data_IF_976154938131
#
_entry.id   IF_976154938131
#
_cell.length_a   1.000
_cell.length_b   1.000
_cell.length_c   1.000
_cell.angle_alpha   90.00
_cell.angle_beta   90.00
_cell.angle_gamma   90.00
#
_symmetry.space_group_name_H-M   'P 1'
#
loop_
_entity.id
_entity.type
_entity.pdbx_description
1 polymer ?
#
# COMPACT_ATOMS: atom_id res chain seq x y z
N UNK A 1 -4.93 37.20 -7.17
CA UNK A 1 -3.13 36.97 -6.74
C UNK A 1 -3.16 36.18 -5.48
N UNK A 2 -2.09 35.67 -5.59
CA UNK A 2 -1.41 34.79 -4.16
C UNK A 2 -1.95 35.43 -2.73
N UNK A 3 -1.99 34.84 -1.94
CA UNK A 3 -0.91 33.87 -0.90
C UNK A 3 -1.90 32.59 0.08
N UNK A 4 -1.56 31.57 0.10
CA UNK A 4 -0.41 30.93 0.85
C UNK A 4 0.30 31.58 1.69
N UNK A 5 1.10 31.37 2.75
CA UNK A 5 0.69 29.66 3.61
C UNK A 5 0.28 30.08 5.05
N UNK A 6 0.19 29.10 6.33
CA UNK A 6 1.04 27.44 6.72
C UNK A 6 0.23 27.54 7.65
N UNK A 7 0.10 26.27 8.16
CA UNK A 7 0.48 25.59 9.81
C UNK A 7 0.36 23.76 9.08
N UNK A 8 1.23 22.97 10.12
CA UNK A 8 0.82 21.73 10.77
C UNK A 8 2.42 21.30 10.74
N UNK A 9 3.77 21.56 10.73
CA UNK A 9 5.08 21.19 9.92
C UNK A 9 5.42 19.56 11.32
N UNK A 10 4.13 18.50 11.02
CA UNK A 10 4.73 17.37 11.88
C UNK A 10 5.89 16.69 11.52
N UNK A 11 6.82 17.04 12.19
CA UNK A 11 8.22 16.80 11.95
C UNK A 11 8.29 15.16 12.46
N UNK A 12 7.89 14.36 11.83
CA UNK A 12 7.71 12.82 12.07
C UNK A 12 9.60 12.74 12.10
N UNK A 13 10.04 12.17 13.83
CA UNK A 13 11.43 11.91 13.42
C UNK A 13 11.63 10.55 12.97
N UNK A 14 12.73 10.19 11.92
CA UNK A 14 12.97 9.06 11.30
C UNK A 14 13.68 8.48 12.09
N UNK A 15 13.15 7.72 13.35
CA UNK A 15 14.09 6.66 14.03
C UNK A 15 14.19 5.84 13.21
N UNK A 16 15.88 5.63 12.22
CA UNK A 16 16.08 4.75 12.08
C UNK A 16 16.81 3.34 12.82
N UNK A 17 15.58 2.57 12.85
CA UNK A 17 15.59 1.27 13.44
C UNK A 17 16.04 0.48 12.33
N UNK A 18 17.92 0.50 13.16
CA UNK A 18 18.88 -0.73 12.93
C UNK A 18 18.64 -1.25 13.87
N UNK A 19 17.15 -2.03 13.73
CA UNK A 19 17.47 -3.64 14.84
C UNK A 19 18.39 -4.65 13.66
N UNK A 20 18.95 -5.42 14.39
CA UNK A 20 20.36 -6.22 13.64
C UNK A 20 19.89 -7.54 12.77
N UNK A 21 18.24 -7.54 12.75
CA UNK A 21 17.39 -8.26 11.96
C UNK A 21 18.27 -8.31 10.36
N UNK A 22 17.98 -9.19 9.46
CA UNK A 22 18.11 -8.81 7.90
C UNK A 22 16.76 -8.83 7.81
N UNK A 23 16.82 -7.14 7.04
CA UNK A 23 16.19 -6.31 6.00
C UNK A 23 16.13 -6.75 4.89
N UNK A 24 14.12 -7.42 4.74
CA UNK A 24 14.24 -7.59 3.34
C UNK A 24 14.15 -6.70 2.53
N UNK A 25 14.84 -6.99 1.09
CA UNK A 25 14.91 -5.34 0.37
C UNK A 25 13.47 -4.91 -0.16
N UNK A 26 13.18 -3.26 -0.49
CA UNK A 26 11.92 -2.88 -1.13
C UNK A 26 11.64 -3.63 -2.42
N UNK A 27 12.60 -4.37 -3.57
CA UNK A 27 12.10 -4.92 -4.31
C UNK A 27 11.20 -6.47 -4.31
N UNK A 28 11.91 -6.93 -3.34
CA UNK A 28 11.22 -8.11 -3.12
C UNK A 28 10.11 -8.27 -1.72
N UNK A 29 9.85 -6.71 -0.96
CA UNK A 29 9.14 -6.46 -0.31
C UNK A 29 7.41 -6.02 -1.07
N UNK A 30 7.73 -5.20 -2.37
CA UNK A 30 6.83 -5.22 -3.38
C UNK A 30 6.46 -6.37 -4.20
N UNK A 31 6.97 -7.17 -4.83
CA UNK A 31 7.14 -8.43 -4.99
C UNK A 31 6.52 -9.18 -4.00
N UNK A 32 6.38 -9.24 -2.85
CA UNK A 32 5.38 -10.23 -1.58
C UNK A 32 3.96 -9.39 -1.62
N UNK A 33 4.13 -8.33 -1.64
CA UNK A 33 3.01 -7.00 -1.54
C UNK A 33 1.81 -7.22 -3.00
N UNK A 34 2.25 -7.38 -4.10
CA UNK A 34 1.69 -7.62 -4.97
C UNK A 34 0.64 -8.65 -5.29
N UNK A 35 1.32 -9.62 -4.56
CA UNK A 35 0.34 -10.89 -4.34
C UNK A 35 -0.56 -10.99 -3.68
N UNK A 36 -0.64 -10.10 -3.28
CA UNK A 36 -2.04 -9.93 -2.09
C UNK A 36 -3.49 -9.31 -2.64
N UNK A 37 -4.49 -10.01 -1.64
CA UNK A 37 -5.40 -8.81 -2.22
C UNK A 37 -5.60 -6.90 -1.59
N UNK A 38 -6.49 -6.88 -2.15
CA UNK A 38 -6.37 -4.87 -2.18
C UNK A 38 -6.34 -4.51 -0.55
N UNK A 39 -7.62 -5.57 -0.17
CA UNK A 39 -8.12 -5.47 1.32
C UNK A 39 -6.67 -5.43 2.48
N UNK A 40 -6.08 -6.81 2.03
CA UNK A 40 -4.73 -6.59 2.87
C UNK A 40 -3.66 -5.40 2.75
N UNK A 41 -3.77 -5.03 1.75
CA UNK A 41 -3.00 -4.00 0.82
C UNK A 41 -3.02 -2.24 1.80
N UNK A 42 -4.89 -2.20 1.69
CA UNK A 42 -5.23 -0.74 1.93
C UNK A 42 -4.91 -1.06 4.03
N UNK A 43 -4.53 -2.31 4.42
CA UNK A 43 -4.43 -2.02 6.06
C UNK A 43 -2.95 -1.99 5.84
N UNK A 44 -2.06 -2.59 5.05
CA UNK A 44 -0.83 -2.48 5.35
C UNK A 44 0.19 -1.04 5.31
N UNK A 45 -0.62 -0.23 4.42
CA UNK A 45 -0.19 1.07 4.60
C UNK A 45 -0.08 1.61 5.97
N UNK A 46 -0.47 1.27 6.97
CA UNK A 46 -0.99 0.95 8.93
C UNK A 46 0.54 0.30 9.30
N UNK A 47 1.09 -0.53 8.57
CA UNK A 47 2.00 -1.02 9.42
C UNK A 47 3.68 -0.59 9.62
N UNK A 48 4.50 -0.18 8.67
CA UNK A 48 5.51 1.07 8.81
C UNK A 48 5.49 1.93 7.63
N UNK A 49 6.28 3.05 7.54
CA UNK A 49 6.29 4.22 7.22
C UNK A 49 7.37 3.57 5.88
N UNK A 50 7.65 2.43 5.32
CA UNK A 50 8.33 2.08 4.63
C UNK A 50 7.39 1.04 3.31
N UNK A 51 6.80 0.51 3.88
CA UNK A 51 5.39 -0.13 3.43
C UNK A 51 4.52 0.96 2.75
N UNK A 52 4.12 1.95 3.85
CA UNK A 52 3.11 3.08 3.40
C UNK A 52 3.86 3.74 2.24
N UNK A 53 5.34 3.82 1.80
CA UNK A 53 5.73 4.35 1.05
C UNK A 53 5.55 3.77 -0.58
N UNK A 54 6.25 2.43 -0.02
CA UNK A 54 6.38 0.88 -1.46
C UNK A 54 4.74 1.00 -2.03
N UNK A 55 3.91 1.03 -1.05
CA UNK A 55 1.98 0.96 -1.17
C UNK A 55 1.78 1.74 -2.14
N UNK A 56 2.29 3.01 -2.27
CA UNK A 56 2.17 4.91 -2.36
C UNK A 56 2.77 4.76 -3.68
N UNK A 57 3.68 3.71 -4.26
CA UNK A 57 4.39 4.22 -5.63
C UNK A 57 3.93 4.26 -6.75
N UNK A 58 3.68 4.83 -7.71
CA UNK A 58 3.30 4.83 -9.04
C UNK A 58 3.64 3.49 -9.40
N UNK A 59 5.02 2.65 -9.26
CA UNK A 59 5.69 1.39 -9.97
C UNK A 59 4.77 0.55 -9.53
N UNK A 60 4.82 0.52 -7.69
CA UNK A 60 3.69 -0.56 -6.97
C UNK A 60 2.71 -0.78 -7.47
N UNK A 61 2.00 0.41 -7.58
CA UNK A 61 0.33 0.35 -8.67
C UNK A 61 0.28 0.10 -9.65
N UNK A 62 1.08 0.24 -10.64
CA UNK A 62 1.46 0.22 -12.43
C UNK A 62 1.47 -1.77 -12.08
N UNK A 63 2.35 -2.12 -11.13
CA UNK A 63 2.63 -3.28 -11.09
C UNK A 63 2.02 -4.62 -10.40
N UNK A 64 0.60 -3.77 -9.50
CA UNK A 64 -0.24 -4.29 -9.03
C UNK A 64 -1.91 -4.26 -9.78
N UNK A 65 -1.74 -3.53 -10.92
CA UNK A 65 -3.09 -3.21 -11.68
C UNK A 65 -2.32 -4.68 -13.06
N UNK A 66 -0.95 -4.46 -13.14
CA UNK A 66 -0.16 -5.66 -14.03
C UNK A 66 -0.30 -7.37 -13.96
N UNK A 67 0.07 -7.16 -12.61
CA UNK A 67 -0.96 -8.63 -11.93
C UNK A 67 -2.21 -8.95 -11.11
N UNK A 68 -2.68 -7.77 -12.01
CA UNK A 68 -4.26 -7.90 -12.24
C UNK A 68 -5.13 -8.48 -10.61
N UNK A 69 -5.20 -7.47 -9.63
CA UNK A 69 -5.81 -6.77 -8.22
C UNK A 69 -6.12 -7.85 -7.62
N UNK A 70 -5.02 -9.49 -7.16
CA UNK A 70 -5.54 -10.56 -7.35
C UNK A 70 -7.00 -11.08 -6.57
N UNK A 71 -7.36 -10.79 -6.15
CA UNK A 71 -8.99 -11.42 -5.51
C UNK A 71 -9.69 -10.49 -4.79
N UNK A 72 -9.81 -8.77 -5.21
CA UNK A 72 -10.89 -8.35 -4.81
C UNK A 72 -12.38 -8.59 -5.83
N UNK A 73 -12.09 -8.98 -7.12
CA UNK A 73 -12.71 -9.28 -8.34
C UNK A 73 -13.98 -10.26 -7.88
N UNK A 74 -13.40 -11.57 -7.27
CA UNK A 74 -14.24 -12.61 -7.08
C UNK A 74 -14.97 -12.32 -5.84
N UNK A 75 -14.58 -11.39 -4.99
CA UNK A 75 -15.75 -11.24 -3.66
C UNK A 75 -16.49 -9.86 -4.18
N UNK A 76 -16.34 -9.19 -5.07
CA UNK A 76 -17.05 -8.27 -5.65
C UNK A 76 -18.40 -9.45 -6.15
N UNK A 77 -17.82 -10.16 -7.31
CA UNK A 77 -18.97 -11.33 -8.01
C UNK A 77 -20.09 -11.77 -6.65
N UNK A 78 -19.38 -12.38 -6.09
CA UNK A 78 -19.96 -13.39 -4.70
C UNK A 78 -20.95 -12.20 -4.45
N UNK A 79 -21.22 -10.66 -4.17
CA UNK A 79 -21.81 -9.94 -3.63
C UNK A 79 -22.80 -9.50 -4.50
N UNK A 80 -22.37 -8.79 -5.79
CA UNK A 80 -23.35 -8.89 -6.57
C UNK A 80 -24.25 -9.82 -7.23
N UNK A 81 -23.88 -11.05 -7.71
CA UNK A 81 -24.77 -12.08 -7.63
C UNK A 81 -25.45 -12.51 -6.07
N UNK A 82 -25.75 -11.64 -5.44
CA UNK A 82 -26.84 -11.87 -4.40
C UNK A 82 -27.53 -10.52 -3.75
N UNK A 83 -27.40 -9.67 -5.03
CA UNK A 83 -28.31 -8.46 -5.33
C UNK A 83 -29.18 -8.81 -6.40
N UNK A 84 -29.13 -10.07 -6.80
CA UNK A 84 -29.97 -10.01 -8.53
C UNK A 84 -30.76 -11.41 -8.12
N UNK A 85 -31.09 -11.88 -7.03
CA UNK A 85 -32.43 -12.43 -6.18
C UNK A 85 -33.24 -11.44 -5.13
#
# INVERSE_FOLDING_TARGET
>A
MSSRTTTSKRRMVVVAGSFGAPVLPDELTAEVLVRLPFKSIQRFHAVCRSWAAVLSSGEFLSLYVTFGINKMEENWRRRASKLFV
#
